data_IF_875339770720
#
_entry.id   IF_875339770720
#
_cell.length_a   1.000
_cell.length_b   1.000
_cell.length_c   1.000
_cell.angle_alpha   90.00
_cell.angle_beta   90.00
_cell.angle_gamma   90.00
#
_symmetry.space_group_name_H-M   'P 1'
#
loop_
_entity.id
_entity.type
_entity.pdbx_description
1 polymer ?
#
# COMPACT_ATOMS: atom_id res chain seq x y z
N UNK A 1 -6.53 15.19 -8.94
CA UNK A 1 -7.59 13.78 -8.49
C UNK A 1 -6.47 13.01 -7.72
N UNK A 2 -7.38 12.26 -7.01
CA UNK A 2 -6.48 11.68 -6.07
C UNK A 2 -7.58 10.42 -6.04
N UNK A 3 -6.76 8.82 -6.44
CA UNK A 3 -7.73 8.10 -6.14
C UNK A 3 -6.98 7.07 -4.81
N UNK A 4 -8.11 6.38 -4.15
CA UNK A 4 -7.27 5.77 -3.03
C UNK A 4 -8.31 4.05 -2.94
N UNK A 5 -7.44 3.57 -3.04
CA UNK A 5 -7.25 1.96 -2.91
C UNK A 5 -7.39 1.47 -1.42
N UNK A 6 -8.37 0.41 -0.64
CA UNK A 6 -8.32 -0.11 0.24
C UNK A 6 -8.08 -1.49 -0.47
N UNK A 7 -6.78 -2.27 0.27
CA UNK A 7 -6.42 -3.85 -0.61
C UNK A 7 -6.64 -4.43 0.81
N UNK A 8 -7.47 -6.03 0.45
CA UNK A 8 -6.75 -6.94 1.23
C UNK A 8 -5.53 -7.59 0.72
N UNK A 9 -4.37 -7.44 1.63
CA UNK A 9 -3.18 -8.08 1.58
C UNK A 9 -2.86 -9.81 1.98
N UNK A 10 -3.26 -11.02 1.52
CA UNK A 10 -2.85 -12.00 2.32
C UNK A 10 -1.10 -11.78 3.25
N UNK A 11 -1.59 -12.47 4.42
CA UNK A 11 -0.70 -12.60 5.50
C UNK A 11 0.11 -10.93 5.62
N UNK A 12 -0.47 -10.06 5.38
CA UNK A 12 -0.26 -8.65 5.16
C UNK A 12 -1.06 -7.50 6.39
N UNK A 13 -2.41 -8.21 6.18
CA UNK A 13 -3.58 -6.86 5.96
C UNK A 13 -3.78 -6.10 5.17
N UNK A 14 -4.59 -5.14 5.73
CA UNK A 14 -5.14 -3.99 4.70
C UNK A 14 -4.18 -3.11 4.76
N UNK A 15 -3.79 -2.72 3.58
CA UNK A 15 -3.25 -1.28 2.61
C UNK A 15 -3.83 -0.62 2.71
N UNK A 16 -4.06 0.89 2.63
CA UNK A 16 -4.15 2.00 1.78
C UNK A 16 -2.95 2.64 0.68
N UNK A 17 -3.41 2.74 -0.69
CA UNK A 17 -2.57 2.60 -1.62
C UNK A 17 -3.19 3.95 -2.45
N UNK A 18 -2.51 4.96 -2.44
CA UNK A 18 -2.88 6.59 -2.90
C UNK A 18 -2.05 6.45 -4.22
N UNK A 19 -3.28 6.91 -5.52
CA UNK A 19 -2.41 6.81 -7.05
C UNK A 19 -3.18 8.27 -7.06
N UNK A 20 -2.48 8.75 -8.18
CA UNK A 20 -2.59 9.74 -8.67
C UNK A 20 -3.42 10.04 -9.73
N UNK A 21 -4.03 10.47 -10.61
CA UNK A 21 -5.04 10.73 -11.16
C UNK A 21 -6.60 9.56 -10.73
N UNK A 22 -6.86 9.71 -12.50
CA UNK A 22 -8.12 9.07 -12.17
C UNK A 22 -7.36 7.44 -12.30
N UNK A 23 -7.57 5.67 -11.53
CA UNK A 23 -7.28 5.13 -11.79
C UNK A 23 -8.08 3.82 -11.74
N UNK A 24 -8.85 3.50 -12.74
CA UNK A 24 -10.19 2.71 -12.93
C UNK A 24 -9.95 1.11 -12.73
N UNK A 25 -10.36 0.81 -11.32
CA UNK A 25 -10.48 -0.78 -10.58
C UNK A 25 -12.14 -0.91 -9.93
N UNK A 26 -12.22 -1.71 -9.83
CA UNK A 26 -13.55 -2.50 -9.26
C UNK A 26 -13.03 -3.41 -8.09
N UNK A 27 -14.16 -3.42 -6.74
CA UNK A 27 -14.10 -4.77 -6.17
C UNK A 27 -14.20 -5.81 -6.58
N UNK A 28 -12.80 -6.70 -6.31
CA UNK A 28 -12.38 -7.91 -6.49
C UNK A 28 -11.68 -7.77 -7.28
N UNK A 29 -10.95 -6.58 -8.11
CA UNK A 29 -9.69 -6.34 -9.07
C UNK A 29 -8.36 -7.57 -7.97
N UNK A 30 -7.24 -7.67 -8.97
CA UNK A 30 -6.57 -7.78 -8.32
C UNK A 30 -5.54 -6.94 -8.81
N UNK A 31 -4.51 -6.47 -8.13
CA UNK A 31 -3.51 -5.50 -7.94
C UNK A 31 -1.96 -5.37 -7.44
N UNK A 32 -1.53 -4.99 -8.12
CA UNK A 32 0.01 -4.82 -7.96
C UNK A 32 0.51 -3.71 -7.14
N UNK A 33 1.26 -3.63 -6.13
CA UNK A 33 1.58 -2.19 -5.61
C UNK A 33 3.18 -2.65 -5.46
N UNK A 34 3.91 -1.13 -6.15
CA UNK A 34 5.70 -1.33 -6.47
C UNK A 34 5.87 -0.62 -5.09
N UNK A 35 6.30 -0.88 -3.87
CA UNK A 35 6.62 0.32 -2.93
C UNK A 35 7.89 0.72 -3.26
N UNK A 36 8.30 2.58 -3.04
CA UNK A 36 9.30 2.85 -3.35
C UNK A 36 10.41 2.81 -2.60
N UNK A 37 11.30 1.86 -2.83
CA UNK A 37 12.99 1.31 -2.17
C UNK A 37 13.14 2.44 -1.10
N UNK A 38 13.38 3.82 -1.48
CA UNK A 38 13.87 4.77 -0.98
C UNK A 38 13.06 5.50 0.09
N UNK A 39 11.42 5.35 0.14
CA UNK A 39 10.63 5.32 1.14
C UNK A 39 10.22 3.99 2.29
N UNK A 40 11.18 3.37 2.27
CA UNK A 40 10.74 1.74 3.29
C UNK A 40 11.39 2.25 4.70
N UNK A 41 10.51 2.35 5.74
CA UNK A 41 10.59 3.05 7.20
C UNK A 41 10.38 0.98 7.71
N UNK A 42 11.14 0.63 8.39
CA UNK A 42 11.39 -0.39 9.20
C UNK A 42 12.06 -0.18 10.62
N UNK A 43 11.58 -1.02 11.32
CA UNK A 43 11.22 -1.22 13.04
C UNK A 43 12.11 -2.17 13.64
N UNK A 44 12.58 -2.15 14.59
CA UNK A 44 12.67 -3.16 15.63
C UNK A 44 11.82 -4.01 16.46
N UNK A 45 11.77 -4.61 17.35
CA UNK A 45 11.10 -5.53 17.91
C UNK A 45 10.61 -4.51 19.35
N UNK A 46 11.44 -3.23 19.38
CA UNK A 46 10.86 -2.16 20.29
C UNK A 46 10.46 -1.32 19.99
N UNK A 47 9.53 -1.23 18.58
CA UNK A 47 9.52 -0.24 17.79
C UNK A 47 10.67 1.29 17.09
N UNK A 48 11.94 0.82 17.84
CA UNK A 48 13.36 1.93 17.36
C UNK A 48 12.91 1.73 15.72
N UNK A 49 13.35 2.81 15.31
CA UNK A 49 13.14 3.21 13.64
C UNK A 49 14.72 2.75 12.97
N UNK A 50 15.36 1.74 12.24
CA UNK A 50 16.41 1.00 11.61
C UNK A 50 16.68 1.01 10.22
#
# INVERSE_FOLDING_TARGET
>A
SDTFLHLEVSGIGPITARTDGEFECRHGDTVFITPDETKIHRFDEKGGAI
#
